data_IF_512512305893
#
_entry.id   IF_512512305893
#
_cell.length_a   1.000
_cell.length_b   1.000
_cell.length_c   1.000
_cell.angle_alpha   90.00
_cell.angle_beta   90.00
_cell.angle_gamma   90.00
#
_symmetry.space_group_name_H-M   'P 1'
#
loop_
_entity.id
_entity.type
_entity.pdbx_description
1 polymer ?
#
# COMPACT_ATOMS: atom_id res chain seq x y z
N UNK A 1 -6.50 -28.22 4.34
CA UNK A 1 -5.28 -27.00 3.75
C UNK A 1 -4.32 -26.76 4.01
N UNK A 2 -3.02 -26.81 3.33
CA UNK A 2 -1.72 -26.54 3.86
C UNK A 2 -1.05 -25.55 3.03
N UNK A 3 -1.23 -24.07 3.55
CA UNK A 3 -1.01 -23.20 2.97
C UNK A 3 0.28 -23.17 3.28
N UNK A 4 0.59 -22.63 1.70
CA UNK A 4 2.25 -22.62 1.09
C UNK A 4 2.27 -21.19 0.65
N UNK A 5 3.90 -20.35 1.50
CA UNK A 5 4.26 -19.26 1.19
C UNK A 5 4.72 -19.37 -0.40
N UNK A 6 3.67 -18.71 -1.12
CA UNK A 6 4.26 -18.82 -2.68
C UNK A 6 4.87 -17.58 -3.34
N UNK A 7 5.25 -16.56 -2.71
CA UNK A 7 6.23 -15.22 -3.08
C UNK A 7 6.35 -14.27 -1.94
N UNK A 8 7.64 -13.53 -1.94
CA UNK A 8 7.26 -12.49 -1.24
C UNK A 8 7.36 -10.71 -2.04
N UNK A 9 6.71 -9.83 -1.87
CA UNK A 9 6.97 -8.51 -2.12
C UNK A 9 7.79 -7.72 -1.51
N UNK A 10 9.09 -7.87 -0.88
CA UNK A 10 9.63 -6.64 -0.20
C UNK A 10 11.15 -6.56 -0.58
N UNK A 11 11.91 -5.33 0.11
CA UNK A 11 13.09 -5.20 0.14
C UNK A 11 14.17 -6.51 0.77
N UNK A 12 15.02 -6.56 -0.48
CA UNK A 12 15.52 -7.83 -0.42
C UNK A 12 16.97 -7.93 1.06
N UNK A 13 17.20 -6.69 1.43
CA UNK A 13 17.71 -6.48 2.53
C UNK A 13 17.40 -6.65 3.68
N UNK A 14 16.20 -6.60 4.16
CA UNK A 14 15.01 -7.70 4.65
C UNK A 14 15.35 -8.59 5.17
N UNK A 15 15.12 -9.39 3.88
CA UNK A 15 15.05 -11.00 4.46
C UNK A 15 16.42 -11.99 3.44
N UNK A 16 17.51 -11.08 3.75
CA UNK A 16 19.32 -11.59 2.91
C UNK A 16 19.46 -12.51 4.11
N UNK A 17 20.06 -13.57 3.77
CA UNK A 17 20.54 -14.60 4.71
C UNK A 17 19.29 -15.34 5.70
N UNK A 18 17.99 -15.28 4.90
CA UNK A 18 16.77 -15.98 6.21
C UNK A 18 16.11 -16.75 5.24
N UNK A 19 15.76 -17.87 6.16
CA UNK A 19 15.38 -19.16 5.11
C UNK A 19 14.17 -18.19 3.66
N UNK A 20 13.23 -17.42 4.17
CA UNK A 20 12.59 -17.20 3.21
C UNK A 20 12.87 -16.28 1.99
N UNK A 21 14.50 -15.45 1.71
CA UNK A 21 15.03 -15.10 0.41
C UNK A 21 14.50 -16.06 -0.66
N UNK A 22 14.61 -17.37 -0.33
CA UNK A 22 14.35 -17.78 -1.47
C UNK A 22 12.41 -17.53 -2.09
N UNK A 23 12.20 -16.88 -1.79
CA UNK A 23 10.49 -16.22 -1.84
C UNK A 23 10.29 -15.19 -2.94
N UNK A 24 11.86 -14.44 -2.61
CA UNK A 24 11.91 -12.72 -2.85
C UNK A 24 11.67 -13.15 -4.15
N UNK A 25 10.52 -12.01 -4.72
CA UNK A 25 10.78 -11.18 -6.00
C UNK A 25 11.38 -10.39 -6.63
N UNK A 26 11.62 -10.21 -7.57
CA UNK A 26 12.81 -9.05 -7.48
C UNK A 26 12.25 -8.01 -8.22
N UNK A 27 13.23 -6.95 -7.56
CA UNK A 27 12.26 -5.39 -7.89
C UNK A 27 13.20 -5.16 -9.35
N UNK A 28 12.09 -4.33 -9.73
CA UNK A 28 12.46 -3.81 -11.52
C UNK A 28 12.37 -2.32 -11.11
N UNK A 29 13.48 -1.78 -11.15
CA UNK A 29 13.19 -0.57 -11.21
C UNK A 29 13.86 0.03 -9.99
N UNK A 30 14.16 1.79 -10.10
CA UNK A 30 14.89 2.65 -8.78
C UNK A 30 13.38 2.89 -8.25
N UNK A 31 12.86 1.99 -6.90
CA UNK A 31 11.70 2.78 -5.80
C UNK A 31 11.90 1.99 -4.61
N UNK A 32 11.61 2.76 -3.69
CA UNK A 32 11.63 2.12 -2.41
C UNK A 32 10.80 0.88 -2.25
N UNK A 33 10.78 0.00 -1.67
CA UNK A 33 9.99 -1.23 -1.23
C UNK A 33 8.85 -0.26 -0.55
N UNK A 34 7.56 -1.39 -0.01
CA UNK A 34 6.51 -1.16 0.26
C UNK A 34 7.23 -1.30 2.03
N UNK A 35 6.63 -0.87 3.31
CA UNK A 35 7.16 -0.92 4.58
C UNK A 35 5.57 -0.49 5.44
N UNK A 36 5.50 -1.59 5.81
CA UNK A 36 3.96 -1.68 7.22
C UNK A 36 2.63 -1.31 6.47
N UNK A 37 2.74 -1.91 4.95
CA UNK A 37 1.38 -1.86 4.11
C UNK A 37 0.07 -2.12 4.58
N UNK A 38 -0.83 -1.46 4.24
CA UNK A 38 -2.30 -1.68 4.47
C UNK A 38 -3.03 -2.07 3.27
N UNK A 39 -4.14 -3.33 3.17
CA UNK A 39 -5.79 -2.99 2.16
C UNK A 39 -4.72 -2.78 0.87
N UNK A 40 -3.89 -4.43 0.85
CA UNK A 40 -3.35 -4.92 -0.50
C UNK A 40 -4.86 -5.44 -1.63
N UNK A 41 -4.74 -5.49 -2.67
CA UNK A 41 -6.19 -5.44 -3.93
C UNK A 41 -5.23 -6.12 -4.79
N UNK A 42 -6.12 -7.28 -4.92
CA UNK A 42 -5.82 -7.90 -6.50
C UNK A 42 -6.49 -7.02 -7.52
N UNK A 43 -6.07 -7.17 -8.92
CA UNK A 43 -6.51 -6.37 -10.32
C UNK A 43 -6.15 -7.26 -11.49
N UNK A 44 -7.10 -8.22 -11.51
CA UNK A 44 -6.97 -8.61 -13.02
C UNK A 44 -7.13 -8.07 -13.89
N UNK A 45 -6.36 -8.04 -14.81
CA UNK A 45 -6.48 -6.87 -16.26
C UNK A 45 -6.42 -7.88 -17.54
N UNK A 46 -7.01 -8.04 -18.03
CA UNK A 46 -7.34 -9.15 -19.37
C UNK A 46 -6.66 -8.47 -20.32
N UNK A 47 -5.99 -7.89 -20.63
CA UNK A 47 -4.72 -7.28 -21.36
C UNK A 47 -3.34 -7.42 -20.99
N UNK A 48 -3.53 -8.47 -19.76
CA UNK A 48 -2.04 -8.44 -19.35
C UNK A 48 -2.02 -9.89 -19.72
N UNK A 49 -0.26 -10.69 -20.07
CA UNK A 49 -0.10 -11.79 -20.31
C UNK A 49 -0.55 -12.67 -19.23
N UNK A 50 -0.72 -14.08 -19.38
CA UNK A 50 -0.98 -14.83 -18.02
C UNK A 50 -0.23 -14.95 -17.53
N UNK A 51 -0.42 -14.99 -16.08
CA UNK A 51 0.56 -14.93 -15.12
C UNK A 51 0.99 -13.43 -14.39
N UNK A 52 0.58 -12.08 -15.17
CA UNK A 52 0.57 -11.11 -14.75
C UNK A 52 -0.85 -10.31 -14.13
N UNK A 53 0.04 -9.41 -13.17
CA UNK A 53 -1.47 -8.96 -12.78
C UNK A 53 -0.92 -7.53 -11.53
N UNK A 54 -2.30 -6.91 -12.00
CA UNK A 54 -1.77 -5.52 -10.27
C UNK A 54 -2.05 -5.69 -9.48
N UNK A 55 -1.23 -5.13 -8.18
CA UNK A 55 -2.03 -5.24 -6.74
C UNK A 55 -1.53 -3.48 -6.58
N UNK A 56 -2.69 -2.95 -5.62
CA UNK A 56 -1.99 -2.18 -5.22
C UNK A 56 -2.57 -1.59 -3.35
N UNK A 57 -1.94 -0.95 -2.76
CA UNK A 57 -1.73 -0.73 -1.51
C UNK A 57 -1.62 0.49 -1.28
N UNK A 58 -1.98 0.53 0.29
CA UNK A 58 -1.41 1.82 1.06
C UNK A 58 -0.27 1.52 1.44
N UNK A 59 0.70 2.14 0.91
CA UNK A 59 2.30 1.93 1.83
C UNK A 59 1.90 3.11 3.02
N UNK A 60 2.32 2.60 3.90
CA UNK A 60 1.92 3.48 5.23
C UNK A 60 3.55 4.13 5.23
N UNK A 61 4.58 3.50 4.63
CA UNK A 61 6.44 4.11 4.96
C UNK A 61 6.57 3.98 5.91
N UNK A 62 6.48 2.83 6.74
CA UNK A 62 6.95 2.60 8.23
C UNK A 62 7.83 1.73 8.37
N UNK A 63 8.48 2.19 8.54
CA UNK A 63 9.68 0.91 9.18
C UNK A 63 9.74 0.27 11.21
N UNK A 64 10.58 -0.86 10.76
CA UNK A 64 10.04 -1.53 12.17
C UNK A 64 9.11 -2.38 12.11
N UNK A 65 9.46 -3.44 12.54
CA UNK A 65 9.03 -5.17 12.47
C UNK A 65 9.58 -5.39 14.02
N UNK A 66 8.29 -5.78 14.99
CA UNK A 66 8.28 -6.14 16.19
C UNK A 66 9.14 -7.54 16.37
N UNK A 67 9.04 -8.22 14.52
CA UNK A 67 9.66 -9.49 14.90
C UNK A 67 11.44 -9.50 14.57
N UNK A 68 11.52 -8.76 14.13
CA UNK A 68 13.25 -8.34 13.90
C UNK A 68 13.55 -7.23 14.42
N UNK A 69 13.61 -7.46 15.94
CA UNK A 69 14.18 -5.94 16.56
C UNK A 69 15.54 -6.10 16.78
N UNK A 70 16.73 -6.34 16.13
CA UNK A 70 18.08 -6.51 15.79
C UNK A 70 18.42 -5.98 14.59
N UNK A 71 17.01 -5.82 13.78
CA UNK A 71 17.84 -5.17 12.46
C UNK A 71 17.79 -3.88 12.26
N UNK A 72 18.73 -3.07 11.52
CA UNK A 72 18.99 -1.94 11.78
C UNK A 72 18.25 -1.01 11.01
N UNK A 73 16.75 -0.30 10.67
CA UNK A 73 16.12 -0.05 10.14
C UNK A 73 16.35 1.68 9.49
N UNK A 74 17.39 1.87 10.27
CA UNK A 74 18.21 3.21 9.87
C UNK A 74 18.44 3.36 8.27
N UNK A 75 18.85 1.87 8.10
CA UNK A 75 19.35 2.11 6.64
C UNK A 75 18.52 1.72 5.76
N UNK A 76 17.00 2.23 5.78
CA UNK A 76 15.70 1.93 5.01
C UNK A 76 15.63 2.87 4.70
N UNK A 77 16.31 3.28 3.67
CA UNK A 77 15.87 4.95 2.98
C UNK A 77 14.61 5.39 2.42
N UNK A 78 13.43 6.29 3.01
CA UNK A 78 12.76 6.57 2.67
C UNK A 78 11.18 6.27 4.08
N UNK A 79 11.46 5.12 4.78
CA UNK A 79 10.58 4.96 5.61
C UNK A 79 10.82 5.76 6.76
N UNK A 80 9.90 6.35 6.75
CA UNK A 80 9.64 7.40 7.77
C UNK A 80 9.52 6.96 9.40
N UNK A 81 10.50 7.77 10.21
CA UNK A 81 9.41 7.99 11.28
C UNK A 81 8.64 8.81 11.59
N UNK A 82 7.50 8.59 12.27
CA UNK A 82 6.62 10.03 12.23
C UNK A 82 6.85 11.11 12.76
N UNK A 83 7.41 12.08 11.59
CA UNK A 83 7.49 13.18 11.54
C UNK A 83 6.88 13.75 10.63
N UNK A 84 6.74 15.56 11.06
CA UNK A 84 6.23 16.30 10.27
C UNK A 84 6.80 16.55 8.81
N UNK A 85 6.15 15.97 7.89
CA UNK A 85 6.36 16.12 6.31
C UNK A 85 6.71 14.90 6.08
N UNK A 86 6.47 14.17 6.92
CA UNK A 86 6.62 12.66 6.37
C UNK A 86 5.23 12.07 5.34
N UNK A 87 5.28 11.13 4.35
CA UNK A 87 4.19 10.40 3.98
C UNK A 87 4.08 9.35 3.48
N UNK A 88 2.63 9.09 3.92
CA UNK A 88 2.48 7.72 3.02
C UNK A 88 2.20 7.33 1.80
N UNK A 89 2.06 6.62 1.08
CA UNK A 89 2.02 6.40 -0.41
C UNK A 89 1.25 5.20 -1.12
N UNK A 90 0.46 5.64 -2.10
CA UNK A 90 -0.41 4.55 -2.68
C UNK A 90 0.81 4.22 -3.77
N UNK A 91 0.73 2.64 -3.51
CA UNK A 91 1.93 2.00 -4.42
C UNK A 91 0.34 1.06 -5.14
N UNK A 92 0.97 0.97 -6.70
CA UNK A 92 0.51 -0.06 -7.87
C UNK A 92 1.73 -0.68 -8.13
N UNK A 93 1.65 -2.20 -7.62
CA UNK A 93 2.57 -2.92 -8.32
C UNK A 93 2.32 -3.96 -9.90
N UNK A 94 2.69 -3.88 -10.98
CA UNK A 94 2.71 -5.22 -11.99
C UNK A 94 3.68 -5.73 -11.04
N UNK A 95 3.34 -7.27 -11.30
CA UNK A 95 3.54 -8.84 -10.74
C UNK A 95 3.76 -9.21 -12.04
N UNK A 96 5.09 -9.89 -12.33
CA UNK A 96 5.11 -11.24 -12.83
C UNK A 96 5.25 -12.64 -12.25
N UNK A 97 4.51 -13.10 -11.87
CA UNK A 97 4.49 -14.50 -11.19
C UNK A 97 5.53 -15.38 -12.01
N UNK A 98 5.75 -15.74 -13.72
CA UNK A 98 6.33 -16.69 -14.36
C UNK A 98 8.03 -15.95 -14.18
N UNK A 99 8.26 -14.69 -14.19
CA UNK A 99 9.36 -14.02 -14.52
C UNK A 99 9.99 -14.20 -13.01
N UNK A 100 9.25 -14.00 -11.91
CA UNK A 100 8.86 -13.47 -10.43
C UNK A 100 10.07 -12.68 -10.17
N UNK A 101 9.31 -11.51 -10.61
CA UNK A 101 9.15 -9.93 -10.21
C UNK A 101 8.02 -9.53 -10.33
N UNK A 102 8.48 -7.54 -9.57
CA UNK A 102 6.99 -6.44 -9.66
C UNK A 102 8.13 -5.27 -9.98
N UNK A 103 7.52 -4.78 -10.51
CA UNK A 103 7.69 -2.90 -10.76
C UNK A 103 6.67 -2.10 -10.28
N UNK A 104 7.20 -0.99 -9.76
CA UNK A 104 6.25 0.08 -9.18
C UNK A 104 5.32 1.23 -10.60
N UNK A 105 4.36 0.60 -11.14
CA UNK A 105 4.04 1.04 -11.90
C UNK A 105 2.87 2.45 -12.15
N UNK A 106 2.42 3.18 -10.58
CA UNK A 106 1.69 3.97 -10.12
C UNK A 106 2.28 4.04 -8.95
N UNK A 107 2.25 5.29 -8.50
CA UNK A 107 2.22 5.93 -6.81
C UNK A 107 2.24 7.24 -7.09
N UNK A 108 1.27 7.67 -5.72
CA UNK A 108 1.40 9.70 -5.28
C UNK A 108 1.29 9.43 -3.75
N UNK A 109 1.14 10.93 -3.82
CA UNK A 109 1.85 10.77 -1.92
C UNK A 109 0.81 10.97 -1.68
N UNK A 110 0.20 10.93 0.34
CA UNK A 110 -1.05 10.63 0.95
C UNK A 110 -0.40 10.86 1.87
N UNK A 111 -1.66 11.50 3.28
CA UNK A 111 -1.22 11.97 4.37
C UNK A 111 -0.51 10.77 5.34
N UNK A 112 0.28 11.15 5.74
CA UNK A 112 1.30 9.74 6.69
C UNK A 112 0.32 9.21 7.64
N UNK A 113 0.49 8.37 7.63
CA UNK A 113 -0.30 7.72 9.06
C UNK A 113 0.67 5.91 9.00
N UNK A 114 1.21 6.27 10.07
CA UNK A 114 1.81 5.04 9.95
C UNK A 114 1.73 3.42 10.72
N UNK A 115 0.45 3.34 11.03
CA UNK A 115 -0.59 1.86 11.42
C UNK A 115 -2.02 2.67 10.77
N UNK A 116 -2.64 1.12 10.65
CA UNK A 116 -3.72 1.35 10.08
C UNK A 116 -4.44 2.16 8.33
N UNK A 117 -5.44 2.39 7.90
CA UNK A 117 -5.38 2.97 6.73
C UNK A 117 -5.73 1.78 5.60
N UNK A 118 -6.60 3.07 4.61
CA UNK A 118 -6.99 1.99 3.33
C UNK A 118 -7.12 2.63 2.29
N UNK A 119 -6.89 2.50 0.92
CA UNK A 119 -7.23 2.76 -0.22
C UNK A 119 -7.78 2.17 -0.61
N UNK A 120 -9.26 2.66 -1.45
CA UNK A 120 -10.02 1.75 -2.71
C UNK A 120 -10.27 2.76 -4.08
N UNK A 121 -10.32 1.84 -4.72
CA UNK A 121 -10.36 2.66 -6.00
C UNK A 121 -11.99 2.32 -6.56
N UNK A 122 -12.98 3.64 -6.57
CA UNK A 122 -14.18 3.49 -6.52
C UNK A 122 -14.57 4.84 -7.80
N UNK A 123 -15.06 4.40 -8.87
CA UNK A 123 -15.17 5.21 -9.72
C UNK A 123 -14.55 5.49 -10.96
N UNK A 124 -13.09 5.11 -10.78
CA UNK A 124 -11.88 5.78 -11.03
C UNK A 124 -11.19 6.76 -9.91
N UNK A 125 -12.02 7.01 -9.21
CA UNK A 125 -10.91 7.71 -7.68
C UNK A 125 -10.57 6.88 -7.02
N UNK A 126 -9.45 7.89 -6.75
CA UNK A 126 -8.86 6.87 -4.85
C UNK A 126 -9.52 7.25 -4.04
N UNK A 127 -10.28 6.70 -3.36
CA UNK A 127 -10.08 7.28 -1.85
C UNK A 127 -9.69 7.13 -0.69
N UNK A 128 -8.90 7.57 0.04
CA UNK A 128 -7.80 6.95 0.90
C UNK A 128 -8.19 7.39 3.01
N UNK A 129 -8.01 6.68 3.40
CA UNK A 129 -8.26 6.77 4.48
C UNK A 129 -6.59 6.23 5.25
N UNK A 130 -6.21 7.94 5.99
CA UNK A 130 -5.03 7.97 6.89
C UNK A 130 -5.54 7.68 8.01
N UNK A 131 -5.41 6.80 8.88
CA UNK A 131 -6.32 6.45 9.99
C UNK A 131 -5.37 6.95 11.34
N UNK A 132 -4.06 7.04 11.24
CA UNK A 132 -3.61 7.86 12.44
C UNK A 132 -3.33 9.41 12.20
N UNK A 133 -3.84 9.69 11.09
CA UNK A 133 -3.81 11.37 10.62
C UNK A 133 -5.65 12.19 10.88
N UNK A 134 -6.19 11.27 11.50
CA UNK A 134 -7.71 11.29 11.36
C UNK A 134 -8.32 11.90 10.12
N UNK A 135 -8.07 11.52 8.91
CA UNK A 135 -8.60 12.04 7.67
C UNK A 135 -8.80 10.84 6.53
N UNK A 136 -9.67 11.06 5.77
CA UNK A 136 -10.09 10.83 4.98
C UNK A 136 -9.93 11.63 3.55
N UNK A 137 -9.94 11.20 2.30
CA UNK A 137 -9.42 12.30 0.96
C UNK A 137 -9.86 11.07 -0.30
N UNK A 138 -10.55 12.25 -1.52
CA UNK A 138 -10.62 11.62 -2.62
C UNK A 138 -9.90 12.37 -3.75
N UNK A 139 -9.12 11.32 -4.09
CA UNK A 139 -8.32 12.13 -5.28
C UNK A 139 -8.98 11.28 -6.55
N UNK A 140 -8.90 12.27 -7.61
CA UNK A 140 -9.20 12.38 -9.18
C UNK A 140 -7.75 10.98 -9.98
N UNK A 141 -8.30 10.74 -10.96
CA UNK A 141 -7.34 9.82 -11.78
C UNK A 141 -6.80 10.08 -12.01
N UNK A 142 -5.98 11.54 -11.97
CA UNK A 142 -4.98 12.80 -11.96
C UNK A 142 -4.09 12.67 -10.90
N UNK A 143 -4.91 11.80 -9.91
CA UNK A 143 -3.97 11.92 -8.47
C UNK A 143 -4.25 13.50 -7.83
N UNK A 144 -5.32 14.51 -8.57
CA UNK A 144 -5.64 15.92 -7.60
C UNK A 144 -6.49 15.64 -7.05
N UNK A 145 -6.46 16.51 -5.59
CA UNK A 145 -7.64 16.16 -4.39
C UNK A 145 -8.46 16.98 -4.80
N UNK A 146 -9.71 15.71 -4.81
CA UNK A 146 -10.69 16.51 -5.11
C UNK A 146 -11.46 17.00 -3.52
N UNK A 147 -11.29 15.88 -2.46
CA UNK A 147 -11.65 16.52 -1.27
C UNK A 147 -10.93 15.76 -0.28
N UNK A 148 -11.13 16.62 1.22
CA UNK A 148 -10.45 15.93 2.07
C UNK A 148 -11.06 16.46 3.71
N UNK A 149 -11.62 14.85 4.48
CA UNK A 149 -12.18 15.52 5.40
C UNK A 149 -11.16 14.81 6.77
N UNK A 150 -10.97 16.23 7.42
CA UNK A 150 -10.65 15.57 9.14
C UNK A 150 -11.74 15.67 9.84
N UNK A 151 -11.49 14.61 10.97
CA UNK A 151 -11.79 14.12 12.29
C UNK A 151 -11.19 14.16 13.54
N UNK A 152 -12.31 14.43 14.01
CA UNK A 152 -12.02 14.27 15.67
C UNK A 152 -12.07 13.00 16.40
N UNK A 153 -11.09 12.57 16.92
CA UNK A 153 -11.68 11.15 17.60
C UNK A 153 -10.16 10.64 18.13
N UNK A 154 -10.19 10.22 19.32
CA UNK A 154 -9.50 9.00 20.00
C UNK A 154 -9.46 7.81 19.38
N UNK A 155 -9.70 7.61 18.89
CA UNK A 155 -10.06 6.31 17.97
C UNK A 155 -9.36 6.30 16.39
N UNK A 156 -8.91 5.38 15.81
CA UNK A 156 -8.21 5.60 14.11
C UNK A 156 -9.33 4.71 13.06
N UNK A 157 -9.56 5.14 12.12
CA UNK A 157 -10.54 4.75 11.39
C UNK A 157 -9.74 3.54 10.50
N UNK A 158 -9.95 2.43 10.40
CA UNK A 158 -9.41 1.45 9.72
C UNK A 158 -9.71 1.58 8.02
N UNK A 159 -10.12 1.51 7.78
CA UNK A 159 -10.87 1.73 6.68
C UNK A 159 -12.16 2.61 6.44
N UNK A 160 -12.48 3.59 5.07
CA UNK A 160 -13.18 4.06 4.62
C UNK A 160 -13.45 3.88 3.02
N UNK A 161 -15.10 3.40 3.20
CA UNK A 161 -15.81 3.23 1.83
C UNK A 161 -16.32 3.91 0.98
N UNK A 162 -16.26 4.44 -0.15
CA UNK A 162 -17.11 5.36 -1.16
C UNK A 162 -18.63 4.61 -1.57
N UNK A 163 -19.54 4.72 -0.64
CA UNK A 163 -20.74 3.60 -1.91
C UNK A 163 -21.70 4.75 -2.38
N UNK A 164 -21.85 4.73 -3.96
CA UNK A 164 -23.28 5.24 -4.43
C UNK A 164 -24.57 4.57 -4.12
N UNK A 165 -24.81 5.01 -3.34
CA UNK A 165 -26.51 4.58 -3.44
C UNK A 165 -27.64 5.68 -4.23
N UNK A 166 -27.61 4.70 -5.52
CA UNK A 166 -28.53 4.37 -6.78
C UNK A 166 -29.83 3.92 -6.25
N UNK A 167 -30.97 4.15 -6.72
CA UNK A 167 -32.32 4.30 -6.23
C UNK A 167 -32.37 3.98 -4.75
N UNK A 168 -31.98 4.69 -3.62
CA UNK A 168 -32.01 5.31 -2.26
C UNK A 168 -33.05 6.06 -1.92
N UNK A 169 -33.91 5.80 -1.69
CA UNK A 169 -34.86 7.02 -1.18
C UNK A 169 -34.85 7.11 0.31
N UNK A 170 -33.79 8.39 0.86
CA UNK A 170 -34.28 8.70 2.07
C UNK A 170 -35.55 9.96 2.23
N UNK A 171 -36.18 9.16 3.14
CA UNK A 171 -37.50 10.11 3.49
C UNK A 171 -36.98 10.93 4.96
#
# INVERSE_FOLDING_TARGET
YNPELKYLIADKSVYEDTSYEKYLYDKIGDFTSNAGQHTIQYIKDDNLEQDKYYIYMFNNNYKGASTRPDFDWSNYVGCGSFSEGDKSIYYKYLVDENEGTYELVDSFDVDYSSIVSSVEISQGNYITSSGKANCYAEYDSNKKLIRKYKYNSKKYAYRVFKYTFDDFWFS
#
